data_IF_964647866505
#
_entry.id   IF_964647866505
#
_cell.length_a   1.000
_cell.length_b   1.000
_cell.length_c   1.000
_cell.angle_alpha   90.00
_cell.angle_beta   90.00
_cell.angle_gamma   90.00
#
_symmetry.space_group_name_H-M   'P 1'
#
loop_
_entity.id
_entity.type
_entity.pdbx_description
1 polymer ?
#
# COMPACT_ATOMS: atom_id res chain seq x y z
N UNK A 1 4.42 20.56 -26.29
CA UNK A 1 3.72 19.57 -26.20
C UNK A 1 2.60 19.37 -25.05
N UNK A 2 1.75 18.47 -25.55
CA UNK A 2 0.04 18.27 -24.80
C UNK A 2 0.29 18.04 -23.62
N UNK A 3 -0.09 18.63 -22.55
CA UNK A 3 0.11 18.45 -20.58
C UNK A 3 -0.62 16.99 -20.66
N UNK A 4 -1.72 16.52 -21.33
CA UNK A 4 -2.25 15.16 -21.41
C UNK A 4 -1.47 14.13 -22.11
N UNK A 5 -0.86 14.44 -23.00
CA UNK A 5 0.06 13.45 -23.36
C UNK A 5 1.43 13.35 -22.45
N UNK A 6 1.78 14.16 -22.38
CA UNK A 6 3.28 14.23 -21.30
C UNK A 6 2.68 13.77 -19.86
N UNK A 7 1.23 13.28 -19.33
CA UNK A 7 0.59 13.01 -18.03
C UNK A 7 0.76 11.41 -18.60
N UNK A 8 0.29 11.20 -19.51
CA UNK A 8 0.26 9.80 -20.07
C UNK A 8 1.48 9.08 -20.02
N UNK A 9 2.52 9.52 -20.48
CA UNK A 9 3.97 9.17 -20.50
C UNK A 9 4.35 8.97 -19.83
N UNK A 10 4.64 9.68 -18.50
CA UNK A 10 4.56 9.82 -17.16
C UNK A 10 4.21 8.51 -16.20
N UNK A 11 2.53 8.26 -16.33
CA UNK A 11 2.08 7.35 -15.58
C UNK A 11 2.16 5.86 -16.11
N UNK A 12 2.75 5.69 -17.79
CA UNK A 12 2.84 4.79 -18.17
C UNK A 12 4.64 3.68 -17.64
N UNK A 13 6.00 5.06 -17.63
CA UNK A 13 6.60 5.09 -16.89
C UNK A 13 6.59 4.53 -15.33
N UNK A 14 5.96 5.43 -14.90
CA UNK A 14 5.75 4.72 -13.26
C UNK A 14 5.12 3.10 -13.38
N UNK A 15 4.31 2.80 -14.14
CA UNK A 15 3.38 1.42 -14.29
C UNK A 15 4.28 0.58 -14.38
N UNK A 16 5.41 1.10 -15.66
CA UNK A 16 6.45 0.21 -15.84
C UNK A 16 7.65 -0.29 -15.05
N UNK A 17 7.88 0.79 -14.19
CA UNK A 17 9.01 0.69 -13.75
C UNK A 17 9.18 0.35 -11.94
N UNK A 18 7.74 1.04 -11.90
CA UNK A 18 7.77 0.44 -9.95
C UNK A 18 7.69 -0.66 -9.54
N UNK A 19 6.69 -1.68 -10.65
CA UNK A 19 6.74 -3.06 -9.76
C UNK A 19 8.13 -4.13 -10.01
N UNK A 20 8.96 -3.53 -11.72
CA UNK A 20 10.25 -3.79 -11.63
C UNK A 20 10.87 -3.72 -10.62
N UNK A 21 10.91 -2.47 -10.03
CA UNK A 21 12.12 -2.07 -8.49
C UNK A 21 11.35 -2.78 -7.21
N UNK A 22 10.19 -2.62 -7.22
CA UNK A 22 9.75 -3.26 -6.19
C UNK A 22 9.73 -5.25 -6.15
N UNK A 23 9.45 -5.98 -6.89
CA UNK A 23 9.92 -7.03 -7.35
C UNK A 23 11.46 -6.98 -7.24
N UNK A 24 12.68 -6.51 -7.30
CA UNK A 24 14.15 -6.35 -7.27
C UNK A 24 14.04 -6.57 -5.21
N UNK A 25 13.39 -5.41 -4.92
CA UNK A 25 13.40 -5.26 -3.49
C UNK A 25 13.22 -5.95 -2.72
N UNK A 26 11.77 -6.99 -3.47
CA UNK A 26 11.17 -8.29 -2.24
C UNK A 26 12.13 -9.33 -2.67
N UNK A 27 12.83 -9.29 -3.79
CA UNK A 27 14.18 -10.88 -4.19
C UNK A 27 15.32 -10.60 -3.12
N UNK A 28 15.46 -9.51 -3.15
CA UNK A 28 16.69 -9.31 -1.98
C UNK A 28 16.17 -9.53 -0.27
N UNK A 29 15.04 -8.79 -0.09
CA UNK A 29 14.58 -8.87 0.93
C UNK A 29 13.97 -10.62 1.45
N UNK A 30 14.24 -11.60 0.65
CA UNK A 30 13.86 -13.51 0.58
C UNK A 30 15.34 -13.92 1.25
N UNK A 31 16.66 -13.67 -0.23
CA UNK A 31 17.67 -13.73 0.39
C UNK A 31 18.43 -13.42 1.38
N UNK A 32 18.08 -12.09 2.20
CA UNK A 32 18.88 -11.77 3.37
C UNK A 32 18.45 -12.46 4.46
N UNK A 33 17.44 -13.91 4.04
CA UNK A 33 17.23 -14.73 5.30
C UNK A 33 15.99 -14.03 6.28
N UNK A 34 15.31 -12.82 5.63
CA UNK A 34 14.03 -12.32 5.87
C UNK A 34 12.72 -13.50 5.76
N UNK A 35 12.91 -14.57 5.72
CA UNK A 35 12.08 -15.78 5.68
C UNK A 35 10.96 -15.52 6.67
N UNK A 36 11.60 -14.82 7.27
CA UNK A 36 10.19 -14.03 9.12
C UNK A 36 9.13 -13.45 8.75
N UNK A 37 9.14 -13.07 7.91
CA UNK A 37 7.90 -12.26 7.13
C UNK A 37 7.64 -12.64 6.20
N UNK A 38 6.05 -13.00 5.59
CA UNK A 38 5.42 -12.89 4.22
C UNK A 38 5.43 -11.41 4.19
N UNK A 39 5.06 -10.61 3.08
CA UNK A 39 4.94 -9.32 2.06
C UNK A 39 3.66 -8.36 3.10
N UNK A 40 2.91 -9.36 3.52
CA UNK A 40 1.42 -9.00 4.07
C UNK A 40 1.85 -8.60 5.65
N UNK A 41 2.95 -9.67 6.45
CA UNK A 41 3.44 -9.69 7.90
C UNK A 41 4.18 -8.16 8.11
N UNK A 42 5.16 -8.02 6.78
CA UNK A 42 5.91 -6.87 6.47
C UNK A 42 5.30 -5.54 6.77
N UNK A 43 4.46 -5.50 5.47
CA UNK A 43 3.17 -4.12 5.50
C UNK A 43 2.87 -3.84 7.27
N UNK A 44 2.00 -5.28 7.71
CA UNK A 44 1.55 -4.88 8.98
C UNK A 44 2.93 -4.01 9.73
N UNK A 45 4.06 -4.76 9.86
CA UNK A 45 4.72 -3.84 11.08
C UNK A 45 5.55 -2.32 10.89
N UNK A 46 5.38 -2.26 9.56
CA UNK A 46 5.47 -1.61 8.61
C UNK A 46 4.69 -0.13 8.79
N UNK A 47 3.33 -0.40 8.75
CA UNK A 47 2.28 0.50 9.49
C UNK A 47 2.18 0.65 10.52
N UNK A 48 2.05 -0.41 11.36
CA UNK A 48 2.18 -0.21 12.74
C UNK A 48 3.41 0.73 13.63
N UNK A 49 4.27 0.04 12.95
CA UNK A 49 5.74 1.45 13.25
C UNK A 49 5.31 2.86 13.20
N UNK A 50 4.57 3.45 11.95
CA UNK A 50 4.33 4.71 11.42
C UNK A 50 3.10 5.05 12.27
N UNK A 51 2.03 3.87 12.49
CA UNK A 51 1.01 4.45 13.69
C UNK A 51 0.76 3.77 14.66
N UNK A 52 1.79 3.64 15.70
CA UNK A 52 1.36 2.60 16.61
C UNK A 52 -0.29 2.56 17.68
N UNK A 53 -0.25 2.05 18.44
CA UNK A 53 -2.31 1.75 18.72
C UNK A 53 -2.98 1.93 17.73
N UNK A 54 -2.85 1.58 16.29
CA UNK A 54 -3.75 1.68 15.55
C UNK A 54 -4.84 0.49 15.77
N UNK A 55 -6.27 0.16 15.40
CA UNK A 55 -6.94 -1.11 15.48
C UNK A 55 -7.23 -1.94 14.12
N UNK A 56 -7.30 -3.14 14.67
CA UNK A 56 -7.22 -4.01 13.51
C UNK A 56 -8.56 -3.69 12.37
N UNK A 57 -9.40 -2.99 12.49
CA UNK A 57 -9.95 -2.34 11.47
C UNK A 57 -8.77 -1.50 9.98
N UNK A 58 -8.63 -0.31 11.01
CA UNK A 58 -7.58 -0.04 10.20
C UNK A 58 -6.27 -0.25 9.19
N UNK A 59 -5.86 -1.69 10.42
CA UNK A 59 -5.00 -1.85 9.59
C UNK A 59 -5.39 -3.08 8.47
N UNK A 60 -6.67 -3.82 8.88
CA UNK A 60 -7.05 -4.58 7.45
C UNK A 60 -7.53 -3.47 6.47
N UNK A 61 -8.10 -2.42 6.72
CA UNK A 61 -8.25 -1.53 5.41
C UNK A 61 -6.89 -1.12 4.21
N UNK A 62 -6.06 -1.04 5.63
CA UNK A 62 -4.68 -0.01 4.96
C UNK A 62 -3.96 -1.60 4.19
N UNK A 63 -4.15 -2.78 4.51
CA UNK A 63 -3.75 -3.73 3.68
C UNK A 63 -4.35 -4.71 2.41
N UNK A 64 -5.89 -3.89 2.39
CA UNK A 64 -6.90 -3.85 1.29
C UNK A 64 -7.50 -5.50 1.35
N UNK A 65 -7.22 -6.24 2.80
CA UNK A 65 -7.90 -7.49 3.00
C UNK A 65 -8.78 -7.81 4.22
N UNK A 66 -9.50 -8.55 4.25
CA UNK A 66 -10.92 -9.09 5.09
C UNK A 66 -10.60 -8.87 6.60
N UNK A 67 -11.30 -8.72 7.55
CA UNK A 67 -10.96 -8.26 9.12
C UNK A 67 -10.24 -9.74 9.71
N UNK A 68 -10.93 -11.03 9.01
CA UNK A 68 -10.47 -12.19 9.54
C UNK A 68 -8.73 -12.41 9.05
N UNK A 69 -8.96 -12.01 8.20
CA UNK A 69 -7.43 -12.42 7.16
C UNK A 69 -6.34 -11.32 8.47
N UNK A 70 -6.82 -10.04 8.21
CA UNK A 70 -5.84 -9.04 8.99
C UNK A 70 -5.95 -10.10 10.50
N UNK A 71 -6.85 -10.14 10.82
CA UNK A 71 -6.35 -11.36 12.41
C UNK A 71 -5.53 -12.40 12.49
N UNK A 72 -5.84 -12.96 11.34
CA UNK A 72 -4.67 -14.41 11.07
C UNK A 72 -3.22 -13.40 10.65
N UNK A 73 -2.81 -12.72 10.20
CA UNK A 73 -1.77 -12.34 10.15
C UNK A 73 -1.03 -11.56 11.48
N UNK A 74 -1.86 -10.76 12.52
CA UNK A 74 -1.79 -10.22 13.51
C UNK A 74 -1.54 -11.17 14.47
N UNK A 75 -2.35 -12.27 14.52
CA UNK A 75 -1.95 -14.11 15.34
C UNK A 75 -0.36 -14.31 15.13
N UNK A 76 -0.24 -14.65 14.20
CA UNK A 76 1.01 -15.05 13.83
C UNK A 76 2.25 -13.94 14.19
N UNK A 77 2.03 -12.45 13.80
CA UNK A 77 3.10 -11.68 14.23
C UNK A 77 3.00 -11.71 16.07
N UNK A 78 1.76 -12.05 16.61
CA UNK A 78 1.71 -11.86 18.50
C UNK A 78 2.60 -12.86 18.59
N UNK A 79 2.26 -14.41 18.17
CA UNK A 79 2.54 -15.22 18.07
C UNK A 79 4.50 -15.70 18.14
N UNK A 80 4.58 -14.78 17.49
CA UNK A 80 6.40 -14.55 17.04
C UNK A 80 6.66 -13.73 18.13
N UNK A 81 5.93 -12.68 18.71
CA UNK A 81 6.83 -11.51 19.89
C UNK A 81 6.96 -10.58 19.25
N UNK A 82 6.32 -10.14 17.85
CA UNK A 82 6.88 -9.28 17.20
C UNK A 82 5.80 -7.89 17.17
N UNK A 83 4.48 -8.33 17.84
CA UNK A 83 3.39 -7.72 17.88
C UNK A 83 2.69 -7.41 19.50
N UNK A 84 2.69 -6.66 20.15
CA UNK A 84 1.43 -6.51 21.25
C UNK A 84 0.12 -6.07 20.90
N UNK A 85 -0.76 -6.43 21.82
CA UNK A 85 -2.02 -6.36 21.87
C UNK A 85 -2.46 -5.80 22.89
N UNK A 86 -2.95 -4.45 23.48
CA UNK A 86 -3.61 -3.74 24.59
C UNK A 86 -4.48 -3.40 24.30
N UNK A 87 -5.88 -3.64 25.97
CA UNK A 87 -7.19 -2.84 25.22
C UNK A 87 -7.13 -1.60 25.16
N UNK A 88 -8.02 -0.79 24.82
CA UNK A 88 -7.93 1.12 24.78
C UNK A 88 -8.41 1.60 26.18
N UNK A 89 -7.81 1.69 26.98
CA UNK A 89 -8.16 2.61 28.37
C UNK A 89 -9.81 3.19 28.26
N UNK A 90 -10.06 3.72 27.01
CA UNK A 90 -10.72 4.64 26.47
C UNK A 90 -12.32 3.91 26.38
N UNK A 91 -12.18 2.82 25.32
CA UNK A 91 -13.08 2.00 24.68
C UNK A 91 -12.52 0.63 24.99
N UNK A 92 -12.78 -0.01 26.14
CA UNK A 92 -12.71 -1.37 26.49
C UNK A 92 -12.87 -2.93 25.76
N UNK A 93 -13.82 -2.21 24.37
CA UNK A 93 -13.96 -3.17 23.21
C UNK A 93 -12.89 -2.79 22.36
N UNK A 94 -12.28 -2.01 21.86
CA UNK A 94 -11.23 -1.85 21.08
C UNK A 94 -9.87 -2.33 21.69
N UNK A 95 -9.06 -2.93 20.60
CA UNK A 95 -7.71 -3.83 20.67
C UNK A 95 -6.80 -2.79 19.88
N UNK A 96 -6.11 -2.54 20.41
CA UNK A 96 -5.04 -1.53 20.14
C UNK A 96 -3.71 -2.68 19.76
N UNK A 97 -3.34 -2.01 18.53
CA UNK A 97 -2.13 -2.63 17.64
C UNK A 97 -0.79 -1.95 18.14
N UNK A 98 0.52 -3.06 18.75
CA UNK A 98 1.36 -2.07 18.65
C UNK A 98 2.75 -3.07 18.60
N UNK A 99 3.66 -2.40 17.79
CA UNK A 99 5.53 -3.13 17.90
C UNK A 99 5.39 -3.51 19.31
N UNK A 100 5.93 -4.76 19.08
CA UNK A 100 7.88 -5.08 20.66
C UNK A 100 8.39 -4.16 20.26
N UNK A 101 9.72 -4.21 21.36
CA UNK A 101 10.62 -3.97 20.93
C UNK A 101 11.53 -4.55 20.10
N UNK A 102 10.80 -5.81 19.70
CA UNK A 102 11.53 -6.94 19.29
C UNK A 102 11.31 -6.80 17.51
N UNK A 103 10.21 -6.79 17.29
CA UNK A 103 9.26 -6.30 16.48
C UNK A 103 9.96 -5.28 15.49
N UNK A 104 10.39 -3.82 16.53
CA UNK A 104 11.04 -2.72 15.74
C UNK A 104 12.71 -3.06 15.68
N UNK A 105 13.21 -3.53 16.21
CA UNK A 105 14.59 -4.49 15.68
C UNK A 105 14.55 -5.31 14.56
N UNK A 106 13.66 -6.24 14.14
CA UNK A 106 13.57 -6.74 13.14
C UNK A 106 13.42 -5.99 11.94
N UNK A 107 12.63 -5.26 11.66
CA UNK A 107 11.71 -4.57 10.92
C UNK A 107 12.93 -3.14 10.38
N UNK A 108 13.80 -2.74 11.54
CA UNK A 108 14.87 -1.97 11.58
C UNK A 108 16.04 -2.34 10.72
N UNK A 109 16.30 -3.33 11.34
CA UNK A 109 17.36 -4.50 10.38
C UNK A 109 16.99 -5.12 9.05
N UNK A 110 15.78 -5.33 8.84
CA UNK A 110 15.31 -5.67 7.73
C UNK A 110 15.37 -4.50 6.57
N UNK A 111 15.06 -3.52 7.27
CA UNK A 111 15.15 -1.83 6.35
C UNK A 111 16.82 -1.61 6.03
N UNK A 112 17.60 -1.53 7.00
CA UNK A 112 19.07 -1.36 6.51
C UNK A 112 19.63 -2.25 5.94
N UNK A 113 19.13 -3.02 5.98
CA UNK A 113 19.90 -4.42 5.13
C UNK A 113 19.64 -4.41 3.52
N UNK A 114 17.85 -3.70 3.14
CA UNK A 114 17.41 -3.66 1.62
C UNK A 114 18.33 -2.24 1.49
N UNK A 115 18.41 -0.96 2.25
CA UNK A 115 18.48 -0.10 1.96
C UNK A 115 20.10 0.37 1.23
N UNK A 116 21.51 -0.61 2.25
CA UNK A 116 22.55 -0.83 1.65
C UNK A 116 22.56 -1.91 0.06
N UNK A 117 21.86 -2.86 0.20
CA UNK A 117 21.52 -3.71 -0.68
C UNK A 117 21.25 -2.72 -2.25
N UNK A 118 20.22 -1.53 -2.01
CA UNK A 118 19.51 -0.93 -2.61
C UNK A 118 20.75 0.30 -2.88
N UNK A 119 21.50 0.88 -2.18
CA UNK A 119 22.80 1.61 -2.27
C UNK A 119 23.71 1.14 -3.16
N UNK A 120 24.06 -0.29 -3.46
CA UNK A 120 24.91 -0.83 -3.83
C UNK A 120 24.69 -0.67 -5.15
N UNK A 121 23.34 -1.46 -5.76
CA UNK A 121 22.78 -1.48 -6.84
C UNK A 121 22.29 0.26 -7.70
N UNK A 122 22.73 0.77 -7.01
CA UNK A 122 22.97 2.58 -7.64
C UNK A 122 23.99 2.91 -7.47
N UNK A 123 25.27 2.39 -6.74
CA UNK A 123 26.77 2.84 -6.54
C UNK A 123 26.90 3.24 -8.27
N UNK A 124 26.76 2.34 -9.10
CA UNK A 124 27.15 2.65 -10.66
C UNK A 124 26.45 4.13 -11.41
N UNK A 125 25.84 4.83 -10.80
CA UNK A 125 24.87 5.92 -11.16
C UNK A 125 25.70 7.15 -10.87
N UNK A 126 25.43 8.24 -12.13
CA UNK A 126 26.01 9.45 -12.03
C UNK A 126 25.24 10.27 -10.93
N UNK A 127 25.94 11.11 -10.15
CA UNK A 127 25.41 12.56 -8.89
C UNK A 127 24.21 13.17 -9.26
N UNK A 128 24.24 13.19 -10.65
CA UNK A 128 23.15 13.82 -11.06
C UNK A 128 21.47 13.21 -11.00
N UNK A 129 21.88 11.77 -12.04
CA UNK A 129 21.00 10.95 -11.50
C UNK A 129 20.61 10.57 -10.74
N UNK A 130 21.71 9.90 -9.59
CA UNK A 130 20.62 10.18 -8.19
C UNK A 130 20.09 11.11 -7.58
N UNK A 131 20.29 12.58 -7.88
CA UNK A 131 19.30 13.32 -7.44
C UNK A 131 18.03 13.56 -7.97
N UNK A 132 18.07 13.12 -9.58
CA UNK A 132 16.97 13.13 -10.31
C UNK A 132 16.15 12.19 -9.91
N UNK A 133 16.47 10.75 -9.56
CA UNK A 133 15.49 9.91 -9.04
C UNK A 133 15.07 9.95 -7.49
N UNK A 134 15.85 10.68 -6.65
CA UNK A 134 15.57 11.24 -5.41
C UNK A 134 14.16 12.22 -5.84
N UNK A 135 14.68 13.43 -6.35
CA UNK A 135 13.08 14.15 -6.94
C UNK A 135 12.11 13.76 -7.30
N UNK A 136 12.62 13.15 -8.30
CA UNK A 136 11.59 12.22 -8.73
C UNK A 136 10.54 11.36 -8.13
N UNK A 137 11.09 10.42 -7.44
CA UNK A 137 10.53 9.44 -6.41
C UNK A 137 9.54 10.68 -5.16
N UNK A 138 10.00 11.88 -4.95
CA UNK A 138 9.54 12.60 -3.74
C UNK A 138 8.21 13.21 -4.42
N UNK A 139 8.54 14.13 -5.91
CA UNK A 139 6.98 14.57 -6.64
C UNK A 139 6.13 13.32 -7.13
N UNK A 140 6.60 12.30 -7.47
CA UNK A 140 5.57 11.20 -7.38
C UNK A 140 4.71 10.44 -6.17
N UNK A 141 5.19 11.01 -4.64
CA UNK A 141 4.62 10.46 -3.69
C UNK A 141 3.58 11.51 -3.58
N UNK A 142 3.56 12.60 -3.72
CA UNK A 142 3.18 13.14 -3.31
C UNK A 142 1.58 13.44 -3.42
N UNK A 143 1.03 12.87 -4.67
CA UNK A 143 -0.49 12.68 -4.82
C UNK A 143 -0.87 11.34 -4.30
N UNK A 144 -0.25 11.04 -3.58
CA UNK A 144 -0.32 9.36 -2.71
C UNK A 144 -0.75 9.43 -0.72
N UNK A 145 0.28 10.45 -0.55
CA UNK A 145 0.39 10.91 0.83
C UNK A 145 -0.93 11.27 1.14
N UNK A 146 -1.92 11.81 0.61
CA UNK A 146 -3.51 12.09 1.35
C UNK A 146 -4.31 11.43 0.97
N UNK A 147 -3.85 9.85 0.29
CA UNK A 147 -5.06 8.95 -0.01
C UNK A 147 -4.96 8.21 0.99
N UNK A 148 -3.69 7.75 1.66
CA UNK A 148 -4.02 6.61 2.94
C UNK A 148 -4.43 6.95 3.97
N UNK A 149 -5.31 8.09 4.45
CA UNK A 149 -5.50 8.99 5.67
C UNK A 149 -7.12 9.19 5.99
N UNK A 150 -7.63 9.22 4.81
CA UNK A 150 -9.08 9.31 5.22
C UNK A 150 -9.80 8.53 4.01
N UNK A 151 -11.21 8.22 4.53
CA UNK A 151 -12.60 8.27 4.14
C UNK A 151 -11.84 6.87 2.49
N UNK A 152 -12.68 5.94 2.33
CA UNK A 152 -12.79 5.68 1.08
C UNK A 152 -13.13 5.81 -0.33
N UNK A 153 -12.95 7.18 -0.73
CA UNK A 153 -13.16 7.14 -1.81
C UNK A 153 -12.14 7.15 -3.16
N UNK A 154 -12.26 5.84 -3.56
CA UNK A 154 -11.56 5.81 -5.14
C UNK A 154 -12.34 6.85 -5.61
N UNK A 155 -11.41 7.21 -6.65
CA UNK A 155 -11.99 8.49 -8.05
C UNK A 155 -12.84 6.98 -8.88
N UNK A 156 -13.91 6.91 -8.92
CA UNK A 156 -14.91 5.86 -9.87
C UNK A 156 -14.56 6.78 -11.12
N UNK A 157 -13.51 6.27 -11.94
CA UNK A 157 -13.18 6.48 -13.16
C UNK A 157 -14.82 6.47 -13.80
N UNK A 158 -15.25 7.47 -14.60
CA UNK A 158 -16.34 8.10 -15.15
C UNK A 158 -16.28 7.66 -16.42
N UNK A 159 -16.54 6.15 -16.78
CA UNK A 159 -16.63 5.75 -18.26
C UNK A 159 -18.46 6.05 -18.33
N UNK A 160 -18.55 6.87 -19.46
CA UNK A 160 -19.56 7.58 -19.91
C UNK A 160 -20.09 5.71 -20.67
N UNK A 161 -20.92 5.69 -20.62
CA UNK A 161 -21.44 4.58 -21.15
C UNK A 161 -22.75 5.22 -22.17
N UNK A 162 -22.63 5.13 -23.14
CA UNK A 162 -23.84 6.11 -24.27
C UNK A 162 -24.90 5.03 -24.20
N UNK A 163 -25.92 6.20 -23.87
CA UNK A 163 -27.71 6.01 -24.00
C UNK A 163 -27.97 5.63 -24.83
N UNK A 164 -28.26 4.52 -25.39
CA UNK A 164 -29.21 3.78 -26.22
C UNK A 164 -30.56 3.77 -25.79
N UNK A 165 -31.55 5.45 -26.92
CA UNK A 165 -32.72 5.55 -26.20
C UNK A 165 -33.11 4.58 -26.69
N UNK A 166 -34.04 3.35 -26.69
CA UNK A 166 -35.30 2.79 -26.92
C UNK A 166 -36.19 3.52 -27.08
N UNK A 167 -36.87 3.66 -28.43
CA UNK A 167 -38.26 4.11 -29.08
C UNK A 167 -39.34 3.62 -28.51
N UNK A 168 -40.34 4.26 -27.40
CA UNK A 168 -41.36 3.89 -26.92
C UNK A 168 -42.58 3.72 -28.52
N UNK A 169 -43.40 2.70 -28.79
CA UNK A 169 -44.20 2.16 -30.15
C UNK A 169 -45.45 2.69 -29.14
N UNK A 170 -46.60 3.00 -29.78
CA UNK A 170 -47.86 3.83 -28.87
C UNK A 170 -49.02 2.03 -28.91
N UNK A 171 -49.08 2.28 -27.82
CA UNK A 171 -49.98 1.25 -27.42
C UNK A 171 -51.20 1.41 -28.35
N UNK A 172 -52.25 0.71 -29.09
CA UNK A 172 -53.82 0.38 -29.62
C UNK A 172 -54.47 -0.53 -28.57
N UNK A 173 -55.42 0.48 -28.18
CA UNK A 173 -56.53 -0.50 -27.39
C UNK A 173 -57.11 -1.38 -28.28
N UNK A 174 -58.11 -2.19 -28.02
CA UNK A 174 -59.16 -2.69 -28.11
C UNK A 174 -60.26 -3.06 -27.53
N UNK A 175 -61.55 -2.56 -27.73
CA UNK A 175 -62.71 -2.65 -27.34
C UNK A 175 -63.49 -4.20 -27.28
N UNK A 176 -63.88 -4.52 -26.46
CA UNK A 176 -65.12 -5.67 -26.25
C UNK A 176 -65.11 -5.94 -25.35
#
# INVERSE_FOLDING_TARGET
MNHARLTDQCAQTVIDAVPKVMRAIREEMRRQGAPLFSIPQLRTLVYLHRRPGSCLFHLADHLGVTRPTASAIVDRLVRRGMLARAKDPQERRRVLLTLTPEGARHLERARRSTQAWMAHALSGMSPINLRYIMHGLTLLAEPFIGAGGGDGSSPRGGLAGGGRRRASGPSRGHPS
#
